data_IF_629932219843
#
_entry.id   IF_629932219843
#
_cell.length_a   1.000
_cell.length_b   1.000
_cell.length_c   1.000
_cell.angle_alpha   90.00
_cell.angle_beta   90.00
_cell.angle_gamma   90.00
#
_symmetry.space_group_name_H-M   'P 1'
#
loop_
_entity.id
_entity.type
_entity.pdbx_description
1 polymer ?
#
# COMPACT_ATOMS: atom_id res chain seq x y z
N UNK A 1 -15.69 -21.04 -19.05
CA UNK A 1 -16.26 -20.74 -17.93
C UNK A 1 -16.65 -22.74 -17.73
N UNK A 2 -17.61 -23.42 -18.28
CA UNK A 2 -18.07 -24.14 -18.25
C UNK A 2 -16.41 -25.73 -18.00
N UNK A 3 -15.51 -25.35 -18.88
CA UNK A 3 -14.51 -26.44 -18.79
C UNK A 3 -13.66 -26.10 -17.40
N UNK A 4 -14.03 -24.85 -16.74
CA UNK A 4 -12.91 -24.68 -15.24
C UNK A 4 -14.18 -25.71 -13.89
N UNK A 5 -15.03 -25.82 -14.35
CA UNK A 5 -16.14 -26.05 -13.13
C UNK A 5 -16.42 -27.33 -13.66
N UNK A 6 -15.61 -28.05 -14.27
CA UNK A 6 -15.51 -29.59 -14.82
C UNK A 6 -14.22 -30.45 -14.31
N UNK A 7 -13.06 -28.86 -14.29
CA UNK A 7 -11.75 -29.07 -13.87
C UNK A 7 -11.72 -29.20 -11.99
N UNK A 8 -12.50 -27.93 -11.87
CA UNK A 8 -12.73 -28.22 -10.41
C UNK A 8 -13.22 -29.63 -9.59
N UNK A 9 -14.56 -29.72 -10.36
CA UNK A 9 -15.16 -31.16 -9.76
C UNK A 9 -14.23 -32.84 -9.77
N UNK A 10 -13.41 -32.38 -10.89
CA UNK A 10 -12.26 -33.58 -11.20
C UNK A 10 -11.18 -33.33 -10.14
N UNK A 11 -10.56 -32.20 -9.99
CA UNK A 11 -9.82 -32.16 -9.20
C UNK A 11 -10.15 -32.16 -7.59
N UNK A 12 -11.44 -33.08 -7.27
CA UNK A 12 -11.76 -33.08 -5.96
C UNK A 12 -11.49 -34.07 -6.10
N UNK A 13 -11.46 -35.01 -7.27
CA UNK A 13 -11.52 -36.57 -7.22
C UNK A 13 -9.97 -37.38 -7.27
N UNK A 14 -9.35 -36.07 -7.85
CA UNK A 14 -7.09 -36.18 -8.11
C UNK A 14 -6.66 -36.15 -7.12
N UNK A 15 -5.23 -37.04 -7.10
CA UNK A 15 -4.31 -37.21 -6.33
C UNK A 15 -3.59 -35.76 -6.39
N UNK A 16 -3.75 -35.00 -5.17
CA UNK A 16 -3.05 -33.56 -4.82
C UNK A 16 -1.90 -34.22 -4.68
N UNK A 17 -0.64 -33.41 -4.82
CA UNK A 17 1.09 -33.70 -4.41
C UNK A 17 1.18 -32.24 -4.23
N UNK A 18 1.86 -32.64 -3.05
CA UNK A 18 1.80 -31.17 -2.24
C UNK A 18 3.35 -30.38 -2.68
N UNK A 19 3.77 -29.76 -3.27
CA UNK A 19 5.46 -28.98 -3.28
C UNK A 19 5.83 -28.41 -1.36
N UNK A 20 6.87 -29.27 -0.83
CA UNK A 20 7.23 -28.92 -0.03
C UNK A 20 8.15 -27.42 -0.13
N UNK A 21 8.05 -27.00 0.88
CA UNK A 21 8.96 -25.66 1.00
C UNK A 21 10.63 -26.10 1.34
N UNK A 22 11.36 -24.66 0.61
CA UNK A 22 12.51 -25.02 0.89
C UNK A 22 12.47 -23.59 2.05
N UNK A 23 13.88 -23.77 3.23
CA UNK A 23 13.76 -23.41 3.69
C UNK A 23 15.59 -22.68 3.95
N UNK A 24 15.96 -23.52 3.15
CA UNK A 24 17.77 -23.40 2.91
C UNK A 24 18.13 -21.74 2.87
N UNK A 25 17.38 -21.04 2.11
CA UNK A 25 17.42 -19.68 2.01
C UNK A 25 16.55 -18.48 3.06
N UNK A 26 16.15 -18.92 3.87
CA UNK A 26 15.29 -18.20 4.99
C UNK A 26 14.03 -18.06 4.44
N UNK A 27 13.75 -16.74 4.31
CA UNK A 27 12.13 -16.51 3.80
C UNK A 27 11.53 -16.16 2.73
N UNK A 28 12.91 -16.28 2.17
CA UNK A 28 12.39 -16.60 0.20
C UNK A 28 11.59 -17.29 -0.52
N UNK A 29 10.31 -17.59 -0.85
CA UNK A 29 9.70 -18.06 -1.40
C UNK A 29 10.23 -19.50 -2.34
N UNK A 30 10.56 -20.25 -2.11
CA UNK A 30 11.37 -21.45 -2.99
C UNK A 30 10.94 -22.82 -2.43
N UNK A 31 10.80 -23.85 -3.69
CA UNK A 31 10.04 -24.98 -3.34
C UNK A 31 10.99 -26.05 -3.79
N UNK A 32 11.32 -27.70 -2.99
CA UNK A 32 12.48 -28.37 -3.28
C UNK A 32 11.98 -29.12 -4.40
N UNK A 33 12.89 -29.31 -5.07
CA UNK A 33 13.33 -30.19 -6.49
C UNK A 33 12.99 -31.42 -6.23
N UNK A 34 12.52 -32.33 -5.16
CA UNK A 34 12.93 -33.73 -4.77
C UNK A 34 11.65 -34.40 -5.29
N UNK A 35 11.90 -35.52 -6.36
CA UNK A 35 10.53 -35.73 -6.66
C UNK A 35 9.98 -36.77 -5.30
N UNK A 36 8.91 -36.58 -5.81
CA UNK A 36 7.13 -37.47 -5.16
C UNK A 36 7.49 -38.51 -5.46
N UNK A 37 7.19 -40.17 -4.90
CA UNK A 37 7.09 -41.20 -4.87
C UNK A 37 5.86 -41.50 -5.36
N UNK A 38 4.89 -41.04 -5.09
CA UNK A 38 3.49 -40.90 -5.48
C UNK A 38 3.32 -40.14 -7.27
N UNK A 39 4.76 -39.68 -7.30
CA UNK A 39 4.70 -39.80 -9.19
C UNK A 39 5.53 -40.51 -10.00
N UNK A 40 5.98 -41.76 -9.11
CA UNK A 40 6.74 -42.66 -9.79
C UNK A 40 5.71 -43.24 -10.74
N UNK A 41 6.20 -43.23 -12.16
CA UNK A 41 5.66 -44.34 -13.59
C UNK A 41 4.73 -43.63 -13.43
N UNK A 42 4.27 -42.27 -13.15
CA UNK A 42 3.06 -41.17 -13.95
C UNK A 42 3.37 -39.92 -14.58
N UNK A 43 5.11 -39.23 -14.19
CA UNK A 43 5.69 -38.17 -15.13
C UNK A 43 6.99 -38.57 -14.66
N UNK A 44 7.68 -38.00 -15.74
CA UNK A 44 8.97 -37.99 -16.01
C UNK A 44 9.78 -36.99 -14.67
N UNK A 45 10.44 -36.98 -14.47
CA UNK A 45 11.54 -36.58 -13.07
C UNK A 45 11.78 -35.41 -13.97
N UNK A 46 12.57 -35.72 -14.98
CA UNK A 46 12.79 -34.05 -15.55
C UNK A 46 11.76 -33.17 -15.82
N UNK A 47 10.40 -33.53 -15.86
CA UNK A 47 9.50 -32.51 -16.18
C UNK A 47 9.15 -32.17 -14.84
N UNK A 48 8.77 -32.90 -13.93
CA UNK A 48 8.59 -32.41 -12.46
C UNK A 48 9.92 -31.32 -11.76
N UNK A 49 11.01 -31.71 -11.91
CA UNK A 49 12.21 -31.11 -11.83
C UNK A 49 12.18 -29.87 -12.79
N UNK A 50 11.98 -29.43 -14.20
CA UNK A 50 12.10 -28.10 -14.62
C UNK A 50 10.87 -27.42 -14.38
N UNK A 51 9.81 -28.40 -13.54
CA UNK A 51 8.16 -27.44 -13.89
C UNK A 51 8.72 -26.72 -12.31
N UNK A 52 9.52 -27.41 -11.32
CA UNK A 52 9.72 -26.59 -9.97
C UNK A 52 10.97 -25.41 -10.25
N UNK A 53 11.47 -25.56 -11.05
CA UNK A 53 12.64 -24.49 -11.19
C UNK A 53 12.15 -23.26 -11.64
N UNK A 54 11.11 -23.46 -13.03
CA UNK A 54 10.34 -22.35 -12.98
C UNK A 54 9.77 -21.65 -12.80
N UNK A 55 8.89 -22.71 -11.46
CA UNK A 55 8.21 -21.89 -10.37
C UNK A 55 8.74 -21.20 -9.26
N UNK A 56 10.09 -21.52 -9.11
CA UNK A 56 10.87 -21.06 -8.47
C UNK A 56 11.47 -19.91 -8.74
N UNK A 57 11.66 -19.49 -10.31
CA UNK A 57 12.11 -18.15 -10.91
C UNK A 57 11.41 -17.31 -10.73
N UNK A 58 10.18 -17.59 -10.92
CA UNK A 58 9.17 -16.67 -11.14
C UNK A 58 8.54 -16.19 -9.97
N UNK A 59 8.82 -16.80 -8.55
CA UNK A 59 8.58 -16.16 -7.46
C UNK A 59 9.61 -15.36 -6.59
N UNK A 60 11.22 -15.88 -7.60
CA UNK A 60 12.48 -15.13 -7.41
C UNK A 60 12.61 -13.47 -8.19
N UNK A 61 11.84 -13.53 -9.09
CA UNK A 61 11.30 -12.11 -10.25
C UNK A 61 9.94 -11.43 -9.37
N UNK A 62 9.26 -12.02 -8.87
CA UNK A 62 8.04 -11.70 -8.04
C UNK A 62 8.84 -10.57 -6.95
N UNK A 63 9.87 -11.25 -5.94
CA UNK A 63 10.37 -10.77 -5.03
C UNK A 63 11.10 -9.74 -5.14
N UNK A 64 12.09 -9.33 -6.74
CA UNK A 64 12.95 -8.27 -7.27
C UNK A 64 11.77 -7.17 -7.31
N UNK A 65 10.50 -7.50 -7.76
CA UNK A 65 9.52 -5.93 -7.86
C UNK A 65 9.45 -5.41 -6.61
N UNK A 66 9.44 -6.39 -5.52
CA UNK A 66 9.15 -5.63 -4.17
C UNK A 66 10.09 -4.19 -3.72
N UNK A 67 11.66 -4.03 -3.65
CA UNK A 67 12.52 -2.88 -3.59
C UNK A 67 11.93 -1.75 -4.15
N UNK A 68 11.24 -1.31 -5.62
CA UNK A 68 10.89 -0.54 -6.09
C UNK A 68 9.67 0.17 -5.54
N UNK A 69 8.71 -0.78 -5.47
CA UNK A 69 7.55 -0.55 -4.53
C UNK A 69 7.89 0.03 -3.20
N UNK A 70 8.48 -0.52 -2.23
CA UNK A 70 9.00 0.06 -0.84
C UNK A 70 9.79 1.71 -0.80
N UNK A 71 10.42 1.84 -2.11
CA UNK A 71 10.89 3.13 -2.39
C UNK A 71 9.73 4.14 -3.08
N UNK A 72 9.02 3.68 -3.26
CA UNK A 72 7.70 4.55 -3.75
C UNK A 72 6.43 4.84 -2.70
N UNK A 73 6.44 3.93 -1.96
CA UNK A 73 5.89 3.53 -0.49
C UNK A 73 6.43 4.82 0.20
N UNK A 74 8.01 4.68 0.66
CA UNK A 74 8.43 5.98 1.10
C UNK A 74 8.70 7.04 1.00
N UNK A 75 8.79 7.73 -0.52
CA UNK A 75 8.51 8.84 -0.87
C UNK A 75 6.92 9.60 -0.93
N UNK A 76 6.36 8.51 -1.18
CA UNK A 76 4.53 9.06 -1.00
C UNK A 76 4.04 9.47 0.75
N UNK A 77 5.01 8.50 1.79
CA UNK A 77 4.98 9.15 2.68
C UNK A 77 5.45 10.45 2.99
N UNK A 78 6.61 10.23 2.83
CA UNK A 78 7.12 11.40 2.82
C UNK A 78 6.12 12.88 2.13
N UNK A 79 5.87 12.63 1.04
CA UNK A 79 5.26 13.96 0.21
C UNK A 79 3.85 14.47 0.94
N UNK A 80 2.99 13.11 1.73
CA UNK A 80 1.90 13.76 2.23
C UNK A 80 2.07 14.49 3.57
N UNK A 81 3.32 13.64 4.09
CA UNK A 81 3.96 14.65 5.25
C UNK A 81 4.33 16.30 4.89
N UNK A 82 4.94 16.28 3.82
CA UNK A 82 4.96 17.74 3.24
C UNK A 82 4.05 18.63 2.83
N UNK A 83 3.22 18.07 2.32
CA UNK A 83 2.17 18.76 2.03
C UNK A 83 0.93 19.45 3.48
N UNK A 84 1.05 18.62 4.11
CA UNK A 84 0.20 18.76 5.44
C UNK A 84 1.38 20.11 5.85
N UNK A 85 2.43 19.79 6.28
CA UNK A 85 2.90 20.58 7.04
C UNK A 85 2.47 22.10 5.70
N UNK A 86 3.23 21.81 4.59
CA UNK A 86 3.00 23.25 3.68
C UNK A 86 1.82 23.76 3.83
N UNK A 87 0.11 22.72 3.93
CA UNK A 87 -1.23 23.29 4.22
C UNK A 87 -1.26 24.18 5.35
N UNK A 88 -0.83 23.70 6.62
CA UNK A 88 -0.97 23.90 7.99
C UNK A 88 -0.26 25.20 7.93
N UNK A 89 1.15 25.89 7.45
CA UNK A 89 1.95 27.12 7.11
C UNK A 89 0.93 27.69 6.26
N UNK A 90 0.25 28.03 5.27
CA UNK A 90 -0.36 28.27 4.25
C UNK A 90 -1.27 28.87 5.21
N UNK A 91 -2.62 27.75 5.72
CA UNK A 91 -3.37 28.18 6.50
C UNK A 91 -3.52 29.16 7.36
N UNK A 92 -2.26 29.18 8.73
CA UNK A 92 -1.76 30.15 9.45
C UNK A 92 -1.51 31.62 8.53
N UNK A 93 -1.22 31.39 7.48
CA UNK A 93 -0.90 33.04 6.76
C UNK A 93 -2.05 33.43 6.51
N UNK A 94 -3.28 32.76 5.87
CA UNK A 94 -4.19 33.34 5.78
C UNK A 94 -5.01 33.86 7.05
N UNK A 95 -5.05 33.11 7.92
CA UNK A 95 -5.57 33.62 9.17
C UNK A 95 -5.16 34.73 9.91
N UNK A 96 -3.87 35.16 9.82
CA UNK A 96 -3.10 36.32 10.09
C UNK A 96 -3.82 37.09 9.44
N UNK A 97 -3.54 37.43 8.07
CA UNK A 97 -4.13 37.98 7.32
C UNK A 97 -5.85 38.45 7.58
N UNK A 98 -6.50 37.89 7.89
CA UNK A 98 -7.97 37.82 8.05
C UNK A 98 -8.12 38.75 9.54
N UNK A 99 -7.31 38.43 10.77
CA UNK A 99 -7.35 39.09 11.93
C UNK A 99 -7.04 40.02 11.63
N UNK A 100 -5.40 40.98 10.82
CA UNK A 100 -5.11 42.24 10.90
C UNK A 100 -6.51 42.41 9.82
N UNK A 101 -6.93 42.15 8.81
CA UNK A 101 -8.21 43.30 8.41
C UNK A 101 -9.23 43.11 9.14
N UNK A 102 -9.93 42.35 10.43
CA UNK A 102 -10.73 42.58 11.23
C UNK A 102 -10.56 43.46 11.98
N UNK A 103 -8.98 44.07 12.14
CA UNK A 103 -8.42 44.86 13.45
C UNK A 103 -8.76 46.19 12.93
N UNK A 104 -8.26 46.24 10.92
CA UNK A 104 -8.20 47.77 10.57
C UNK A 104 -9.94 47.86 10.14
N UNK A 105 -10.55 47.33 10.59
CA UNK A 105 -12.17 47.78 10.16
C UNK A 105 -12.92 48.04 11.15
N UNK A 106 -12.29 47.15 12.45
CA UNK A 106 -12.79 47.74 13.94
C UNK A 106 -12.24 49.00 14.02
N UNK A 107 -11.02 49.15 13.79
CA UNK A 107 -10.39 50.48 13.71
C UNK A 107 -11.25 51.76 13.10
N UNK A 108 -10.90 51.49 11.76
CA UNK A 108 -12.21 52.74 11.27
C UNK A 108 -13.26 53.15 11.30
N UNK A 109 -14.01 51.63 11.20
CA UNK A 109 -15.58 51.61 10.88
C UNK A 109 -16.03 51.97 12.33
N UNK A 110 -15.49 49.90 12.94
CA UNK A 110 -17.27 49.83 14.25
C UNK A 110 -16.98 50.27 15.06
N UNK A 111 -15.71 50.68 16.01
CA UNK A 111 -15.04 51.65 17.33
C UNK A 111 -15.72 52.78 17.33
N UNK A 112 -15.57 53.52 16.25
CA UNK A 112 -16.52 55.03 16.47
C UNK A 112 -17.51 55.05 16.41
N UNK A 113 -18.51 53.95 15.92
CA UNK A 113 -19.99 53.61 16.43
C UNK A 113 -20.42 52.60 16.97
N UNK A 114 -19.53 52.51 18.46
CA UNK A 114 -19.53 51.66 19.27
C UNK A 114 -19.41 50.45 19.14
N UNK A 115 -19.18 49.58 17.99
CA UNK A 115 -18.88 48.23 17.81
C UNK A 115 -17.65 47.71 17.46
N UNK A 116 -17.50 46.42 18.27
CA UNK A 116 -16.21 45.92 17.94
C UNK A 116 -16.69 44.09 17.04
N UNK A 117 -16.22 43.82 15.82
CA UNK A 117 -15.92 42.12 15.55
C UNK A 117 -14.71 41.63 15.99
N UNK A 118 -15.27 40.25 16.69
CA UNK A 118 -14.31 39.39 17.50
C UNK A 118 -13.72 38.80 16.52
N UNK A 119 -12.46 38.17 16.30
CA UNK A 119 -11.79 37.03 15.96
C UNK A 119 -12.54 35.72 15.64
N UNK A 120 -13.32 35.13 14.74
CA UNK A 120 -13.72 33.89 15.08
C UNK A 120 -12.75 32.62 15.18
N UNK A 121 -11.77 32.85 15.09
CA UNK A 121 -10.79 31.98 15.35
C UNK A 121 -10.09 31.70 16.91
N UNK A 122 -10.54 33.21 17.55
CA UNK A 122 -10.17 33.66 19.04
C UNK A 122 -10.99 32.41 20.17
N UNK A 123 -12.84 32.64 19.13
CA UNK A 123 -13.60 31.25 19.69
C UNK A 123 -13.45 29.77 19.01
N UNK A 124 -12.65 29.72 18.96
CA UNK A 124 -12.36 28.61 18.40
C UNK A 124 -12.96 27.97 16.94
N UNK A 125 -13.30 28.28 16.33
CA UNK A 125 -14.18 28.59 14.72
C UNK A 125 -15.63 27.87 15.24
N UNK A 126 -16.39 27.99 16.53
CA UNK A 126 -17.50 26.95 16.61
C UNK A 126 -18.41 28.37 15.82
N UNK A 127 -19.40 27.75 15.13
CA UNK A 127 -20.51 28.14 14.72
C UNK A 127 -20.98 28.56 16.01
#
# INVERSE_FOLDING_TARGET
FHNLQELRHSASLANKVFLQRDYTEGTVCKFQTKFPSELDSRIEKTLFEDTVKTLNNYYAEAEKIGGHAYLEGCLACFTAYLVFLCMETRYEKVLKKISRYIQEQNEKIYAPRGLLITDPIERGMRV
#
